data_IF_837380729919
#
_entry.id   IF_837380729919
#
_cell.length_a   1.000
_cell.length_b   1.000
_cell.length_c   1.000
_cell.angle_alpha   90.00
_cell.angle_beta   90.00
_cell.angle_gamma   90.00
#
_symmetry.space_group_name_H-M   'P 1'
#
loop_
_entity.id
_entity.type
_entity.pdbx_description
1 polymer ?
#
# COMPACT_ATOMS: atom_id res chain seq x y z
N UNK A 1 17.49 1.96 -15.75
CA UNK A 1 17.06 1.53 -14.81
C UNK A 1 15.52 1.47 -14.44
N UNK A 2 14.26 0.83 -14.67
CA UNK A 2 13.40 1.28 -14.42
C UNK A 2 12.53 1.42 -13.23
N UNK A 3 11.63 2.13 -13.07
CA UNK A 3 11.01 2.78 -12.16
C UNK A 3 9.63 1.97 -11.77
N UNK A 4 9.50 1.09 -10.64
CA UNK A 4 8.30 0.22 -10.28
C UNK A 4 7.23 0.97 -10.13
N UNK A 5 6.30 1.18 -10.32
CA UNK A 5 4.83 1.57 -10.28
C UNK A 5 3.59 0.88 -10.17
N UNK A 6 2.82 1.21 -9.16
CA UNK A 6 1.50 0.33 -8.80
C UNK A 6 0.42 1.05 -9.04
N UNK A 7 -0.04 1.13 -10.29
CA UNK A 7 -1.36 1.61 -11.19
C UNK A 7 -2.57 1.60 -10.47
N UNK A 8 -3.66 2.58 -10.31
CA UNK A 8 -4.67 2.56 -9.32
C UNK A 8 -5.90 3.13 -10.52
N UNK A 9 -6.82 2.32 -10.75
CA UNK A 9 -7.97 3.52 -11.45
C UNK A 9 -9.14 3.20 -10.54
N UNK A 10 -9.27 4.72 -10.25
CA UNK A 10 -11.03 4.90 -9.71
C UNK A 10 -10.38 6.41 -8.90
N UNK A 11 -11.49 7.04 -8.91
CA UNK A 11 -11.72 8.33 -8.66
C UNK A 11 -11.03 8.89 -7.24
N UNK A 12 -9.88 8.60 -6.89
CA UNK A 12 -8.76 8.94 -5.98
C UNK A 12 -8.42 7.91 -5.15
N UNK A 13 -6.95 7.62 -5.59
CA UNK A 13 -6.23 6.78 -5.01
C UNK A 13 -4.49 6.58 -5.32
N UNK A 14 -3.63 6.35 -4.21
CA UNK A 14 -2.28 6.27 -4.19
C UNK A 14 -1.64 5.39 -4.84
N UNK A 15 -0.89 5.73 -5.42
CA UNK A 15 0.54 4.35 -6.23
C UNK A 15 1.57 4.39 -5.46
N UNK A 16 2.28 3.89 -5.58
CA UNK A 16 3.60 3.24 -4.81
C UNK A 16 4.38 3.44 -6.29
N UNK A 17 5.57 4.58 -5.93
CA UNK A 17 6.73 4.26 -6.99
C UNK A 17 8.07 3.42 -6.59
N UNK A 18 8.94 3.07 -7.35
CA UNK A 18 10.28 2.74 -7.01
C UNK A 18 11.40 4.14 -6.67
N UNK A 19 11.37 4.69 -5.96
CA UNK A 19 12.81 5.39 -5.84
C UNK A 19 12.15 7.29 -6.16
N UNK A 20 10.99 7.26 -6.06
CA UNK A 20 10.16 8.53 -5.69
C UNK A 20 9.14 8.61 -4.76
N UNK A 21 8.87 10.18 -3.83
CA UNK A 21 7.82 9.49 -3.19
C UNK A 21 6.07 10.35 -3.50
N UNK A 22 6.07 10.40 -4.84
CA UNK A 22 5.04 10.71 -5.64
C UNK A 22 4.38 9.30 -6.24
N UNK A 23 3.15 9.37 -5.55
CA UNK A 23 2.21 7.91 -5.93
C UNK A 23 1.71 8.66 -7.01
N UNK A 24 1.62 8.53 -8.30
CA UNK A 24 1.17 8.83 -9.48
C UNK A 24 -0.08 7.66 -9.27
N UNK A 25 -1.37 8.07 -8.82
CA UNK A 25 -2.62 7.94 -9.45
C UNK A 25 -2.59 8.25 -11.32
N UNK A 26 -2.86 7.43 -11.96
CA UNK A 26 -3.08 8.02 -13.23
C UNK A 26 -4.50 7.87 -13.65
N UNK A 27 -5.41 9.06 -13.40
CA UNK A 27 -6.37 8.99 -14.04
C UNK A 27 -6.53 9.06 -15.64
N UNK A 28 -6.80 8.14 -16.36
CA UNK A 28 -7.17 8.37 -17.85
C UNK A 28 -7.53 9.48 -18.10
N UNK A 29 -7.27 10.39 -18.85
CA UNK A 29 -8.39 12.04 -19.17
C UNK A 29 -9.11 11.33 -20.55
N UNK A 30 -9.20 10.13 -20.96
CA UNK A 30 -9.81 9.46 -22.06
C UNK A 30 -10.16 7.67 -21.19
N UNK A 31 -11.29 7.47 -21.30
CA UNK A 31 -11.38 6.12 -21.30
C UNK A 31 -11.36 4.96 -22.16
N UNK A 32 -11.36 5.86 -23.60
CA UNK A 32 -11.47 5.10 -25.01
C UNK A 32 -10.27 4.04 -24.97
N UNK A 33 -9.60 3.77 -24.75
CA UNK A 33 -8.31 2.50 -24.45
C UNK A 33 -7.39 2.55 -23.37
N UNK A 34 -8.17 2.35 -22.30
CA UNK A 34 -7.60 2.29 -20.71
C UNK A 34 -6.73 1.21 -20.74
N UNK A 35 -6.85 -0.20 -21.70
CA UNK A 35 -6.05 -1.22 -21.64
C UNK A 35 -4.94 -1.26 -21.99
N UNK A 36 -5.09 -0.28 -23.08
CA UNK A 36 -3.39 0.09 -24.03
C UNK A 36 -2.55 0.75 -23.32
N UNK A 37 -3.57 1.88 -22.53
CA UNK A 37 -2.69 2.72 -21.59
C UNK A 37 -2.07 2.44 -20.39
N UNK A 38 -2.74 1.09 -19.54
CA UNK A 38 -2.54 0.79 -18.24
C UNK A 38 -0.75 -0.08 -18.90
N UNK A 39 -0.81 -1.05 -20.36
CA UNK A 39 -0.15 -1.64 -20.50
C UNK A 39 0.89 -1.03 -20.99
N UNK A 40 1.03 0.18 -21.45
CA UNK A 40 2.35 1.27 -21.67
C UNK A 40 2.86 1.58 -20.58
N UNK A 41 1.94 1.68 -19.43
CA UNK A 41 2.95 1.85 -18.47
C UNK A 41 3.70 1.09 -17.70
N UNK A 42 4.99 1.22 -17.36
CA UNK A 42 5.73 0.49 -16.55
C UNK A 42 5.59 -0.03 -15.31
N UNK A 43 4.53 -0.16 -15.22
CA UNK A 43 3.96 -0.62 -13.88
C UNK A 43 4.56 -2.36 -13.16
N UNK A 44 5.23 -2.27 -11.79
CA UNK A 44 5.02 -3.81 -11.82
C UNK A 44 3.52 -4.37 -11.13
N UNK A 45 2.85 -3.83 -10.69
CA UNK A 45 1.42 -4.27 -10.47
C UNK A 45 0.57 -2.94 -10.74
N UNK A 46 -1.04 -3.57 -11.05
CA UNK A 46 -2.25 -2.77 -11.58
C UNK A 46 -3.37 -3.42 -10.20
N UNK A 47 -3.89 -2.07 -9.73
CA UNK A 47 -5.00 -2.23 -8.93
C UNK A 47 -6.39 -2.08 -9.43
N UNK A 48 -7.03 -3.24 -9.78
CA UNK A 48 -8.30 -2.25 -11.10
C UNK A 48 -9.12 -2.75 -10.00
N UNK A 49 -10.55 -1.82 -10.12
CA UNK A 49 -11.65 -1.74 -9.70
C UNK A 49 -12.68 -2.27 -11.06
N UNK A 50 -13.46 -2.98 -10.37
CA UNK A 50 -14.91 -3.63 -11.03
C UNK A 50 -15.24 -3.12 -11.80
N UNK A 51 -15.57 -2.42 -11.05
CA UNK A 51 -16.77 -1.55 -11.16
C UNK A 51 -16.57 -0.23 -11.60
N UNK A 52 -15.85 -0.13 -13.27
CA UNK A 52 -15.69 1.36 -13.17
C UNK A 52 -16.74 1.72 -14.09
N UNK A 53 -16.98 3.57 -14.49
CA UNK A 53 -17.77 3.91 -15.05
C UNK A 53 -18.35 4.34 -16.47
N UNK A 54 -17.37 3.60 -17.26
CA UNK A 54 -18.01 3.07 -18.56
C UNK A 54 -17.29 2.02 -19.05
N UNK A 55 -16.71 0.34 -18.43
CA UNK A 55 -16.32 -0.21 -18.85
C UNK A 55 -16.12 -1.22 -17.42
N UNK A 56 -16.51 -2.50 -17.33
CA UNK A 56 -16.33 -3.65 -16.35
C UNK A 56 -14.84 -3.73 -16.27
N UNK A 57 -14.27 -3.87 -14.78
CA UNK A 57 -12.99 -3.80 -15.07
C UNK A 57 -12.26 -5.44 -15.42
N UNK A 58 -13.12 -6.96 -15.00
CA UNK A 58 -12.84 -7.85 -15.74
C UNK A 58 -12.89 -7.52 -17.22
N UNK A 59 -13.46 -6.99 -18.13
CA UNK A 59 -13.32 -7.06 -19.72
C UNK A 59 -11.82 -6.19 -19.77
N UNK A 60 -11.82 -5.28 -19.21
CA UNK A 60 -10.04 -4.13 -19.23
C UNK A 60 -9.30 -5.33 -19.04
N UNK A 61 -9.08 -6.16 -17.90
CA UNK A 61 -8.32 -6.84 -17.41
C UNK A 61 -7.69 -8.46 -18.30
N UNK A 62 -8.60 -8.69 -19.08
CA UNK A 62 -8.79 -9.76 -20.29
C UNK A 62 -8.02 -8.65 -21.62
N UNK A 63 -8.50 -7.68 -21.80
CA UNK A 63 -7.47 -7.18 -22.53
C UNK A 63 -6.01 -6.51 -22.63
N UNK A 64 -5.76 -6.36 -20.94
CA UNK A 64 -4.48 -6.17 -20.82
C UNK A 64 -3.26 -7.14 -20.79
N UNK A 65 -4.34 -8.67 -20.77
CA UNK A 65 -3.40 -9.62 -20.57
C UNK A 65 -3.03 -10.02 -22.11
N UNK A 66 -3.66 -9.48 -22.92
CA UNK A 66 -3.09 -9.43 -24.33
C UNK A 66 -1.92 -8.88 -24.96
N UNK A 67 -1.67 -8.08 -23.86
CA UNK A 67 -0.42 -6.77 -23.69
C UNK A 67 0.82 -6.85 -22.82
N UNK A 68 0.50 -7.56 -21.73
CA UNK A 68 1.49 -7.54 -20.80
C UNK A 68 1.18 -8.08 -19.52
N UNK A 69 2.38 -8.97 -19.11
CA UNK A 69 1.75 -10.10 -18.11
C UNK A 69 2.21 -9.41 -16.36
N UNK A 70 1.89 -8.14 -16.68
CA UNK A 70 1.75 -6.82 -15.37
C UNK A 70 0.74 -7.79 -14.26
N UNK A 71 1.20 -8.00 -13.43
CA UNK A 71 0.16 -8.70 -12.53
C UNK A 71 -1.15 -7.56 -11.78
N UNK A 72 -2.37 -7.88 -11.86
CA UNK A 72 -3.46 -7.83 -11.71
C UNK A 72 -4.14 -8.06 -10.26
N UNK A 73 -4.48 -7.19 -9.67
CA UNK A 73 -5.49 -7.33 -8.25
C UNK A 73 -6.66 -6.22 -8.45
N UNK A 74 -7.75 -7.22 -8.21
CA UNK A 74 -9.10 -6.57 -8.43
C UNK A 74 -9.71 -5.72 -7.04
N UNK A 75 -10.14 -4.90 -7.38
CA UNK A 75 -10.77 -4.27 -5.79
C UNK A 75 -12.17 -3.66 -6.45
N UNK A 76 -12.96 -4.70 -5.72
CA UNK A 76 -14.28 -4.48 -5.86
C UNK A 76 -15.38 -4.39 -4.51
N UNK A 77 -16.12 -3.87 -5.12
CA UNK A 77 -17.60 -3.68 -3.87
C UNK A 77 -17.88 -5.13 -3.53
N UNK A 78 -18.08 -6.14 -4.71
CA UNK A 78 -18.70 -7.13 -4.55
C UNK A 78 -18.21 -8.24 -3.66
N UNK A 79 -18.81 -9.32 -3.09
CA UNK A 79 -18.39 -9.91 -2.00
C UNK A 79 -18.91 -11.28 -2.17
N UNK A 80 -18.69 -11.99 -3.40
CA UNK A 80 -19.63 -13.43 -3.97
C UNK A 80 -18.32 -14.27 -4.23
N UNK A 81 -18.85 -15.52 -4.07
CA UNK A 81 -17.93 -16.92 -4.99
C UNK A 81 -17.95 -16.81 -6.27
N UNK A 82 -18.94 -16.29 -6.97
CA UNK A 82 -19.21 -15.89 -8.37
C UNK A 82 -18.07 -14.84 -8.29
N UNK A 83 -17.68 -14.08 -8.15
CA UNK A 83 -16.87 -12.56 -8.39
C UNK A 83 -15.11 -13.09 -7.87
N UNK A 84 -15.06 -13.92 -7.58
CA UNK A 84 -13.76 -14.80 -6.98
C UNK A 84 -13.02 -15.45 -8.03
N UNK A 85 -14.55 -16.60 -8.78
CA UNK A 85 -13.92 -16.82 -10.08
C UNK A 85 -14.55 -16.30 -11.24
N UNK A 86 -14.93 -15.21 -11.50
CA UNK A 86 -14.65 -13.89 -12.53
C UNK A 86 -13.06 -13.37 -12.50
N UNK A 87 -12.65 -13.10 -11.33
CA UNK A 87 -11.06 -12.35 -11.25
C UNK A 87 -10.17 -13.63 -11.79
N UNK A 88 -10.30 -14.73 -11.47
CA UNK A 88 -8.91 -15.82 -11.74
C UNK A 88 -9.71 -15.89 -13.55
N UNK A 89 -10.87 -16.11 -14.14
CA UNK A 89 -10.92 -16.13 -15.52
C UNK A 89 -10.76 -14.80 -16.28
N UNK A 90 -10.31 -13.79 -15.93
CA UNK A 90 -10.11 -12.77 -16.28
C UNK A 90 -8.81 -12.32 -16.21
N UNK A 91 -7.75 -13.03 -15.54
CA UNK A 91 -6.60 -12.96 -15.86
C UNK A 91 -5.92 -12.29 -14.25
N UNK A 92 -6.58 -12.21 -13.29
CA UNK A 92 -6.11 -11.29 -11.96
C UNK A 92 -5.69 -12.40 -10.89
N UNK A 93 -4.47 -11.66 -10.70
CA UNK A 93 -3.98 -12.71 -9.87
C UNK A 93 -4.42 -12.84 -8.21
N UNK A 94 -4.97 -11.96 -7.95
CA UNK A 94 -5.69 -12.09 -6.48
C UNK A 94 -7.26 -10.73 -6.79
N UNK A 95 -7.54 -10.63 -5.65
CA UNK A 95 -8.78 -9.68 -5.50
C UNK A 95 -8.86 -9.23 -3.67
N UNK A 96 -9.38 -8.02 -3.86
CA UNK A 96 -9.66 -7.53 -2.49
C UNK A 96 -11.32 -6.53 -2.55
N UNK A 97 -12.15 -7.14 -1.46
CA UNK A 97 -13.03 -6.65 -1.39
C UNK A 97 -13.45 -5.01 -0.87
N UNK A 98 -13.75 -4.42 -1.14
CA UNK A 98 -14.59 -3.16 0.11
C UNK A 98 -15.82 -3.82 0.98
N UNK A 99 -15.20 -2.79 1.74
CA UNK A 99 -14.09 -1.77 3.09
C UNK A 99 -13.15 -3.04 3.36
N UNK A 100 -11.80 -2.14 2.63
CA UNK A 100 -10.66 -3.48 3.08
C UNK A 100 -9.61 -3.01 4.23
N UNK A 101 -9.18 -4.00 4.65
CA UNK A 101 -7.96 -3.51 5.65
C UNK A 101 -6.78 -2.91 4.69
N UNK A 102 -6.27 -2.04 5.13
CA UNK A 102 -4.72 -1.72 4.01
C UNK A 102 -3.48 -2.78 4.24
N UNK A 103 -3.65 -3.39 5.39
CA UNK A 103 -2.90 -4.81 5.60
C UNK A 103 -2.97 -5.84 4.90
N UNK A 104 -3.72 -6.14 4.74
CA UNK A 104 -4.74 -7.48 3.46
C UNK A 104 -4.17 -6.80 2.16
N UNK A 105 -4.84 -5.59 1.83
CA UNK A 105 -4.25 -4.92 0.11
C UNK A 105 -2.69 -4.97 0.48
N UNK A 106 -2.15 -4.63 1.20
CA UNK A 106 -0.37 -4.64 1.23
C UNK A 106 0.20 -5.98 0.81
N UNK A 107 -0.54 -7.13 1.74
CA UNK A 107 0.23 -8.42 1.81
C UNK A 107 -0.29 -9.21 0.51
N UNK A 108 -1.43 -8.82 -0.16
CA UNK A 108 -1.89 -8.94 -1.41
C UNK A 108 -0.96 -8.71 -2.58
N UNK A 109 -0.61 -7.23 -2.31
CA UNK A 109 0.39 -6.94 -3.04
C UNK A 109 2.06 -7.32 -3.30
N UNK A 110 2.20 -7.49 -2.02
CA UNK A 110 3.39 -7.96 -2.20
C UNK A 110 3.98 -9.30 -2.17
N UNK A 111 2.74 -10.32 -2.47
CA UNK A 111 2.81 -11.66 -3.19
C UNK A 111 2.65 -11.62 -4.55
N UNK A 112 1.81 -10.81 -4.96
CA UNK A 112 1.81 -10.19 -6.43
C UNK A 112 3.44 -10.41 -6.74
N UNK A 113 3.88 -9.08 -6.55
CA UNK A 113 5.37 -8.98 -6.81
C UNK A 113 6.26 -9.48 -6.48
N UNK A 114 6.31 -10.55 -5.61
CA UNK A 114 7.05 -11.36 -5.37
C UNK A 114 6.84 -12.81 -6.22
N UNK A 115 5.78 -13.17 -7.11
CA UNK A 115 5.73 -13.72 -7.92
C UNK A 115 6.24 -12.95 -9.26
N UNK A 116 6.55 -11.64 -9.58
CA UNK A 116 7.42 -11.15 -10.88
C UNK A 116 9.00 -10.77 -10.23
N UNK A 117 8.69 -10.50 -9.57
CA UNK A 117 10.34 -9.67 -8.97
C UNK A 117 10.19 -10.20 -7.38
N UNK A 118 11.56 -11.25 -7.37
CA UNK A 118 11.55 -11.86 -5.89
C UNK A 118 12.55 -11.06 -4.98
N UNK A 119 13.27 -10.13 -5.94
CA UNK A 119 14.06 -9.60 -4.70
C UNK A 119 13.83 -7.89 -4.69
N UNK A 120 12.66 -7.77 -4.90
CA UNK A 120 12.93 -5.75 -5.15
C UNK A 120 11.46 -5.25 -4.15
N UNK A 121 10.64 -5.74 -3.42
CA UNK A 121 9.48 -5.16 -2.65
C UNK A 121 9.89 -5.64 -1.02
N UNK A 122 11.33 -6.10 -0.54
CA UNK A 122 10.98 -6.18 0.48
C UNK A 122 11.00 -4.86 1.40
N UNK A 123 11.33 -3.77 1.53
CA UNK A 123 12.21 -2.85 2.31
C UNK A 123 11.94 -1.57 1.61
N UNK A 124 11.51 -0.59 2.67
CA UNK A 124 11.32 0.94 2.27
C UNK A 124 12.10 1.21 3.09
N UNK A 125 13.09 2.49 2.56
CA UNK A 125 14.15 3.09 3.52
C UNK A 125 14.16 4.97 3.22
N UNK A 126 13.88 4.80 4.75
CA UNK A 126 13.94 6.30 5.30
C UNK A 126 14.82 7.22 6.12
N UNK A 127 15.65 8.27 5.78
CA UNK A 127 16.18 8.38 7.07
C UNK A 127 17.18 7.38 7.27
N UNK A 128 18.28 6.37 6.45
CA UNK A 128 18.85 5.65 7.05
C UNK A 128 18.03 4.23 7.56
N UNK A 129 17.05 4.67 7.78
CA UNK A 129 16.07 3.35 8.63
C UNK A 129 15.18 2.00 7.65
N UNK A 130 15.96 1.20 7.46
CA UNK A 130 14.87 0.39 6.70
C UNK A 130 14.38 -0.63 7.06
N UNK A 131 12.81 -0.39 6.88
CA UNK A 131 11.52 -1.23 7.48
C UNK A 131 11.64 -2.55 6.45
N UNK A 132 11.67 -3.38 6.97
CA UNK A 132 11.37 -4.62 6.34
C UNK A 132 9.95 -4.99 6.18
N UNK A 133 9.40 -4.86 5.06
CA UNK A 133 8.07 -5.04 5.08
C UNK A 133 7.61 -6.96 5.37
N UNK A 134 8.36 -7.19 5.03
CA UNK A 134 8.40 -9.31 5.07
C UNK A 134 8.35 -9.39 6.48
N UNK A 135 9.37 -9.65 7.45
CA UNK A 135 9.79 -9.65 8.57
C UNK A 135 8.97 -8.87 9.44
N UNK A 136 8.38 -7.54 9.34
CA UNK A 136 7.74 -6.44 9.68
C UNK A 136 8.91 -5.56 10.94
N UNK A 137 10.08 -6.06 10.45
CA UNK A 137 11.15 -5.41 11.50
C UNK A 137 12.08 -4.13 10.93
N UNK A 138 12.23 -3.07 11.51
CA UNK A 138 13.11 -2.07 11.15
C UNK A 138 14.52 -2.19 11.51
N UNK A 139 15.48 -1.81 10.92
CA UNK A 139 16.77 -1.33 10.50
C UNK A 139 17.46 -0.72 10.61
N UNK A 140 18.58 -0.44 11.59
CA UNK A 140 19.44 1.19 11.88
C UNK A 140 20.87 0.87 11.88
N UNK A 141 21.64 0.57 11.45
CA UNK A 141 22.89 0.86 11.93
C UNK A 141 23.53 -0.80 11.83
N UNK A 142 22.78 -1.59 11.66
CA UNK A 142 23.29 -3.24 11.72
C UNK A 142 22.73 -3.43 13.00
N UNK A 143 21.38 -2.74 13.79
CA UNK A 143 20.67 -3.36 14.46
C UNK A 143 19.25 -3.33 14.40
N UNK A 144 18.54 -4.31 14.26
CA UNK A 144 17.09 -4.42 14.46
C UNK A 144 16.49 -4.52 15.28
N UNK A 145 14.66 -3.98 15.28
CA UNK A 145 13.78 -4.10 16.26
C UNK A 145 12.75 -5.06 15.23
N UNK A 146 11.82 -6.18 16.25
CA UNK A 146 10.60 -6.42 15.50
C UNK A 146 9.65 -5.76 15.99
N UNK A 147 8.58 -5.32 15.55
CA UNK A 147 7.28 -4.73 15.40
C UNK A 147 6.40 -5.47 15.44
N UNK A 148 5.15 -5.26 16.53
CA UNK A 148 4.20 -5.84 16.73
C UNK A 148 3.23 -5.21 15.63
N UNK A 149 1.99 -6.04 14.77
CA UNK A 149 1.54 -5.40 14.05
C UNK A 149 0.73 -3.49 14.35
N UNK A 150 0.40 -3.79 15.39
CA UNK A 150 0.42 -2.10 15.29
C UNK A 150 0.92 -0.82 15.46
N UNK A 151 2.15 -1.46 15.96
CA UNK A 151 3.75 -1.09 15.96
C UNK A 151 3.97 -0.51 14.10
N UNK A 152 3.99 -1.72 13.63
CA UNK A 152 4.75 -1.87 12.20
C UNK A 152 3.45 -1.17 11.03
N UNK A 153 1.86 -1.01 11.75
CA UNK A 153 0.88 -0.08 10.78
C UNK A 153 1.39 1.07 10.53
N UNK A 154 1.70 1.78 12.11
CA UNK A 154 1.86 3.21 12.49
C UNK A 154 3.20 3.40 11.56
N UNK A 155 4.32 2.86 11.88
CA UNK A 155 5.51 3.13 11.32
C UNK A 155 5.85 2.76 9.43
N UNK A 156 4.91 1.98 9.27
CA UNK A 156 4.60 2.34 7.60
C UNK A 156 3.68 3.10 7.12
N UNK A 157 2.58 3.70 7.74
CA UNK A 157 1.68 4.82 7.11
C UNK A 157 2.64 5.93 7.05
N UNK A 158 3.66 6.23 8.35
CA UNK A 158 4.50 7.27 8.59
C UNK A 158 5.51 6.86 7.03
N UNK A 159 6.01 6.01 6.77
CA UNK A 159 7.18 5.50 5.92
C UNK A 159 6.62 6.65 4.46
N UNK A 160 5.14 5.63 3.89
CA UNK A 160 4.38 6.15 3.35
C UNK A 160 4.09 7.58 3.43
N UNK A 161 4.05 8.13 3.94
CA UNK A 161 3.90 9.77 3.81
C UNK A 161 5.25 10.61 4.71
N UNK A 162 5.87 10.23 4.65
CA UNK A 162 7.26 10.90 5.37
C UNK A 162 7.28 12.66 4.53
N UNK A 163 7.78 13.38 5.38
CA UNK A 163 7.81 14.55 5.25
C UNK A 163 6.34 15.40 5.75
N UNK A 164 5.39 14.65 5.68
CA UNK A 164 4.15 15.12 5.99
C UNK A 164 3.52 15.07 7.87
N UNK A 165 2.86 15.99 8.25
CA UNK A 165 2.75 15.86 9.37
C UNK A 165 1.25 15.17 9.82
N UNK A 166 1.86 14.19 10.02
CA UNK A 166 -0.19 13.02 10.30
C UNK A 166 -0.36 13.65 11.63
N UNK A 167 -2.03 13.74 11.88
CA UNK A 167 -2.93 14.17 13.32
C UNK A 167 -3.08 12.87 14.04
N UNK A 168 -3.62 12.88 14.77
CA UNK A 168 -4.04 11.81 16.32
C UNK A 168 -5.53 10.69 15.03
N UNK A 169 -6.35 12.18 14.50
CA UNK A 169 -7.33 11.27 14.11
C UNK A 169 -6.86 10.55 12.99
N UNK A 170 -6.28 11.17 11.62
CA UNK A 170 -5.98 11.12 10.76
C UNK A 170 -5.39 9.13 11.07
N UNK A 171 -4.49 9.20 12.00
CA UNK A 171 -4.04 7.74 12.37
C UNK A 171 -5.26 6.90 12.70
N UNK A 172 -6.08 7.57 13.69
CA UNK A 172 -6.84 6.33 14.00
C UNK A 172 -7.65 6.07 13.07
N UNK A 173 -8.37 7.10 12.45
CA UNK A 173 -9.07 6.82 11.09
C UNK A 173 -8.53 5.51 9.80
N UNK A 174 -7.17 6.16 9.73
CA UNK A 174 -6.74 5.08 8.57
C UNK A 174 -6.19 3.66 9.36
N UNK A 175 -6.15 3.60 10.61
CA UNK A 175 -5.29 2.15 11.14
C UNK A 175 -6.09 1.54 11.60
N UNK A 176 -7.16 2.00 12.09
CA UNK A 176 -8.56 0.99 12.98
C UNK A 176 -10.16 1.79 11.90
N UNK A 177 -9.65 1.12 11.09
CA UNK A 177 -11.43 1.53 10.12
C UNK A 177 -12.43 0.53 10.87
N UNK A 178 -12.55 -0.49 11.88
CA UNK A 178 -13.08 -1.10 12.59
C UNK A 178 -13.90 -0.20 13.33
N UNK A 179 -15.27 -0.33 12.89
CA UNK A 179 -16.47 0.49 13.57
C UNK A 179 -16.67 0.59 15.12
N UNK A 180 -15.80 -0.26 16.06
CA UNK A 180 -15.60 -0.72 17.07
C UNK A 180 -14.39 -0.33 17.24
N UNK A 181 -14.81 1.19 18.68
CA UNK A 181 -13.71 1.61 19.55
C UNK A 181 -12.47 2.00 19.01
N UNK A 182 -12.51 3.28 18.58
CA UNK A 182 -11.51 4.30 18.07
C UNK A 182 -10.84 4.43 19.89
N UNK A 183 -10.07 3.61 20.47
CA UNK A 183 -9.43 4.27 21.87
C UNK A 183 -8.50 4.83 21.32
N UNK A 184 -8.16 6.12 21.37
CA UNK A 184 -7.05 7.14 21.08
C UNK A 184 -6.04 6.81 22.78
N UNK A 185 -5.56 5.78 23.83
CA UNK A 185 -5.35 5.11 24.71
C UNK A 185 -4.57 4.15 23.51
N UNK A 186 -5.10 3.67 22.75
CA UNK A 186 -4.46 2.11 21.96
C UNK A 186 -3.43 2.98 21.06
N UNK A 187 -3.68 4.06 20.45
CA UNK A 187 -2.87 4.36 19.72
C UNK A 187 -1.71 5.07 20.56
N UNK A 188 -1.94 5.87 21.30
CA UNK A 188 -0.48 6.53 22.43
C UNK A 188 0.21 4.95 22.69
N UNK A 189 -0.22 4.46 23.36
CA UNK A 189 0.44 3.17 23.86
C UNK A 189 1.28 2.38 22.87
N UNK A 190 0.59 2.19 21.99
CA UNK A 190 1.55 1.80 20.70
C UNK A 190 2.80 2.78 20.18
N UNK A 191 2.27 3.93 19.63
CA UNK A 191 3.13 5.07 19.93
C UNK A 191 4.85 5.48 20.79
N UNK A 192 4.35 5.35 22.03
CA UNK A 192 5.25 4.94 23.05
C UNK A 192 6.12 4.16 23.01
N UNK A 193 5.38 2.76 22.81
CA UNK A 193 6.36 1.53 22.95
C UNK A 193 7.16 1.13 21.41
N UNK A 194 6.54 2.02 20.09
CA UNK A 194 6.97 1.95 18.99
C UNK A 194 8.66 2.85 19.21
N UNK A 195 8.10 4.22 19.78
CA UNK A 195 9.39 5.01 20.18
C UNK A 195 10.95 4.37 20.97
N UNK A 196 9.98 3.88 22.02
CA UNK A 196 11.07 2.79 22.93
C UNK A 196 11.84 1.83 21.86
N UNK A 197 11.17 1.36 21.20
CA UNK A 197 12.07 0.41 20.22
C UNK A 197 13.15 0.75 19.09
N UNK A 198 12.50 2.02 18.92
CA UNK A 198 13.37 2.91 18.27
C UNK A 198 14.95 3.03 18.71
N UNK A 199 14.53 4.09 19.73
CA UNK A 199 15.23 3.97 20.42
C UNK A 199 16.39 3.22 21.28
N UNK A 200 15.99 2.22 21.55
CA UNK A 200 16.88 0.50 21.19
C UNK A 200 17.64 0.30 20.52
N UNK A 201 17.78 0.58 19.12
CA UNK A 201 18.05 0.56 18.12
C UNK A 201 19.34 1.88 17.87
N UNK A 202 18.96 2.82 18.57
CA UNK A 202 19.35 3.83 18.13
C UNK A 202 18.88 5.06 17.24
N UNK A 203 17.87 4.72 17.18
CA UNK A 203 17.56 5.71 16.45
C UNK A 203 15.76 6.59 17.23
N UNK A 204 16.72 7.84 17.03
CA UNK A 204 16.13 8.99 18.36
C UNK A 204 14.89 10.04 17.24
N UNK A 205 15.00 10.55 16.00
CA UNK A 205 15.01 11.31 15.52
C UNK A 205 14.25 11.34 14.15
N UNK A 206 13.88 9.91 13.99
CA UNK A 206 12.67 8.90 13.01
C UNK A 206 11.66 9.19 13.10
N UNK A 207 10.82 9.93 14.26
CA UNK A 207 9.43 10.18 14.45
C UNK A 207 9.17 11.42 15.03
N UNK A 208 9.12 12.61 14.56
CA UNK A 208 8.90 13.75 15.16
C UNK A 208 7.50 14.42 15.96
N UNK A 209 7.92 14.70 17.03
CA UNK A 209 6.40 14.91 17.86
C UNK A 209 6.57 16.50 17.11
N UNK A 210 5.09 17.37 16.34
CA UNK A 210 4.92 18.73 16.05
C UNK A 210 3.63 19.01 17.32
N UNK A 211 4.10 19.66 18.00
CA UNK A 211 3.00 19.92 19.05
C UNK A 211 1.98 20.73 18.81
N UNK A 212 0.83 20.07 19.23
CA UNK A 212 -0.58 20.81 18.45
C UNK A 212 -1.18 20.08 17.61
N UNK A 213 -0.18 19.10 16.35
CA UNK A 213 -0.49 18.51 15.03
C UNK A 213 -0.45 17.30 15.07
N UNK A 214 0.67 16.96 15.90
CA UNK A 214 0.51 15.65 15.59
C UNK A 214 2.21 14.98 15.23
N UNK A 215 2.60 13.90 14.81
CA UNK A 215 3.51 13.58 14.46
C UNK A 215 4.72 13.66 12.75
N UNK A 216 5.67 13.71 13.13
CA UNK A 216 6.34 13.82 11.28
C UNK A 216 7.47 12.58 11.19
N UNK A 217 7.77 12.32 10.26
CA UNK A 217 8.82 11.00 9.87
C UNK A 217 9.63 12.29 8.66
#
# INVERSE_FOLDING_TARGET
MGTAGILWAPPKFFGLHRGSTDTAGVLPDDFKDLAGQLAGLSADLILLDVNLPYENGYDICRRIRELTRTPVIFVTSRDTSADDLMSIRAGGIDFVSKPYDPLILLEKIRRALRLTDPGNFRELTRKGCTLDLHLSVIRYSGREAELTRNEFRILYYFFLNSGKIIGKEELLEKLWNDRFYLDENVLMVNMTRLKHKLKEIGITHLLENIRGKGWKL
#
